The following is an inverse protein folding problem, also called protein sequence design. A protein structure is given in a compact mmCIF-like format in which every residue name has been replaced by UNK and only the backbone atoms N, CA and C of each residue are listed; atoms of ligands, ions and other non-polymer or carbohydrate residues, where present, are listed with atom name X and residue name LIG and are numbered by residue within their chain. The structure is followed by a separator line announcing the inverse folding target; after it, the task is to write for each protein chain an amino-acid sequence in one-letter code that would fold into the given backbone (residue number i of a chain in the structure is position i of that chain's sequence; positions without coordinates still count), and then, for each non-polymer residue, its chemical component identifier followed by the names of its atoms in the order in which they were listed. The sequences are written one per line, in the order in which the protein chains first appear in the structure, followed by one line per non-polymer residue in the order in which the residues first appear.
data_IF_870542088679
#
_entry.id   IF_870542088679
#
_cell.length_a   1.000
_cell.length_b   1.000
_cell.length_c   1.000
_cell.angle_alpha   90.00
_cell.angle_beta   90.00
_cell.angle_gamma   90.00
#
_symmetry.space_group_name_H-M   'P 1'
#
loop_
_entity.id
_entity.type
_entity.pdbx_description
1 polymer ?
#
# COMPACT_ATOMS: atom_id res chain seq x y z
N UNK A 1 -1.50 14.98 17.68
CA UNK A 1 -1.30 15.75 15.86
C UNK A 1 -0.58 14.56 15.44
N UNK A 2 -1.00 14.08 14.23
CA UNK A 2 -0.33 13.03 13.45
C UNK A 2 0.66 14.13 12.31
N UNK A 3 2.10 13.54 12.92
CA UNK A 3 3.30 14.71 12.03
C UNK A 3 3.40 14.24 10.82
N UNK A 4 2.58 12.57 10.43
CA UNK A 4 3.54 12.06 8.94
C UNK A 4 2.07 11.12 8.58
N UNK A 5 1.10 11.72 8.20
CA UNK A 5 0.00 11.69 7.50
C UNK A 5 0.13 12.49 6.03
N UNK A 6 -0.02 12.06 5.40
CA UNK A 6 0.17 12.93 3.83
C UNK A 6 -0.80 11.87 2.58
N UNK A 7 -1.22 12.61 1.93
CA UNK A 7 -2.16 12.33 1.01
C UNK A 7 -1.33 12.23 -0.15
N UNK A 8 -2.09 11.16 -0.69
CA UNK A 8 -1.05 10.09 -1.67
C UNK A 8 -1.99 9.91 -3.04
N UNK A 9 -1.06 9.85 -4.27
CA UNK A 9 -1.85 8.95 -5.29
C UNK A 9 -1.48 7.69 -5.97
N UNK A 10 -2.12 7.45 -6.05
CA UNK A 10 -1.41 5.90 -7.11
C UNK A 10 -0.71 6.27 -8.22
N UNK A 11 0.48 5.62 -8.17
CA UNK A 11 1.40 5.31 -9.45
C UNK A 11 0.99 4.34 -10.24
N UNK A 12 1.81 2.58 -9.56
CA UNK A 12 1.24 1.57 -9.26
C UNK A 12 1.87 0.38 -8.48
N UNK A 13 1.18 -0.12 -8.29
CA UNK A 13 1.28 -1.54 -7.89
C UNK A 13 2.34 -2.57 -8.24
N UNK A 14 3.00 -2.70 -7.21
CA UNK A 14 4.39 -3.57 -7.75
C UNK A 14 4.33 -4.73 -6.90
N UNK A 15 3.77 -4.79 -5.78
CA UNK A 15 3.56 -6.70 -5.05
C UNK A 15 2.19 -5.97 -4.34
N UNK A 16 2.17 -7.36 -3.85
CA UNK A 16 0.81 -7.48 -2.18
C UNK A 16 1.57 -6.62 -1.74
N UNK A 17 2.48 -6.18 -1.36
CA UNK A 17 2.43 -5.35 0.49
C UNK A 17 3.63 -4.03 -0.56
N UNK A 18 3.73 -3.71 -1.45
CA UNK A 18 4.73 -2.87 -2.10
C UNK A 18 3.80 -2.22 -2.77
N UNK A 19 4.10 -0.46 -3.20
CA UNK A 19 3.43 0.77 -4.68
C UNK A 19 4.41 1.50 -4.91
N UNK A 20 4.12 1.95 -5.83
CA UNK A 20 4.69 3.16 -6.11
C UNK A 20 3.79 4.34 -6.09
N UNK A 21 3.99 5.32 -5.62
CA UNK A 21 2.85 6.77 -5.02
C UNK A 21 3.81 7.75 -5.48
N UNK A 22 2.89 9.03 -5.71
CA UNK A 22 3.04 10.30 -5.64
C UNK A 22 2.49 10.79 -4.14
N UNK A 23 3.67 11.47 -3.69
CA UNK A 23 3.09 11.57 -1.78
C UNK A 23 3.38 13.57 -2.01
N UNK A 24 2.55 13.77 -1.47
CA UNK A 24 2.09 15.51 -1.35
C UNK A 24 2.50 15.77 -0.24
N UNK A 25 3.14 16.35 0.11
CA UNK A 25 4.80 16.96 0.98
C UNK A 25 4.28 18.11 1.45
N UNK A 26 2.89 19.09 0.43
CA UNK A 26 2.69 20.36 0.39
C UNK A 26 3.41 21.05 -0.36
N UNK A 27 2.81 22.83 -0.50
CA UNK A 27 3.30 23.14 -0.84
C UNK A 27 3.15 23.58 -2.75
N UNK A 28 2.23 22.50 -2.86
CA UNK A 28 1.91 21.85 -4.32
C UNK A 28 3.50 20.95 -4.79
N UNK A 29 4.12 20.39 -3.87
CA UNK A 29 5.58 19.50 -4.22
C UNK A 29 4.73 18.14 -3.87
N UNK A 30 5.00 17.57 -5.27
CA UNK A 30 4.69 15.78 -5.39
C UNK A 30 6.03 15.36 -5.03
N UNK A 31 6.35 14.23 -4.23
CA UNK A 31 7.47 13.13 -4.64
C UNK A 31 6.80 11.75 -4.68
N UNK A 32 7.72 11.06 -5.96
CA UNK A 32 7.73 10.09 -6.39
C UNK A 32 8.73 8.97 -5.20
N UNK A 33 7.96 8.04 -4.97
CA UNK A 33 8.55 7.56 -3.36
C UNK A 33 7.88 5.58 -3.77
N UNK A 34 8.31 4.73 -3.23
CA UNK A 34 7.89 3.12 -3.37
C UNK A 34 7.94 3.04 -1.68
N UNK A 35 6.48 2.28 -1.67
CA UNK A 35 5.97 2.42 -0.12
C UNK A 35 5.92 1.11 0.07
N UNK A 36 6.63 0.42 1.01
CA UNK A 36 7.19 -0.74 2.14
C UNK A 36 5.99 -0.35 2.86
N UNK A 37 4.71 -1.97 2.30
CA UNK A 37 3.79 -1.73 3.86
C UNK A 37 4.34 -2.41 5.08
N UNK A 38 4.37 -1.59 6.05
CA UNK A 38 4.73 -2.07 7.07
C UNK A 38 4.20 -2.74 7.89
N UNK A 39 4.77 -3.83 8.83
CA UNK A 39 4.06 -4.41 9.62
C UNK A 39 3.50 -5.96 8.89
N UNK A 40 3.55 -6.06 7.46
CA UNK A 40 3.44 -7.22 6.96
C UNK A 40 4.66 -7.72 6.16
N UNK A 41 4.22 -9.05 5.38
CA UNK A 41 4.85 -9.27 4.08
C UNK A 41 4.02 -10.29 3.66
N UNK A 42 3.92 -10.47 2.01
CA UNK A 42 3.36 -10.94 1.16
C UNK A 42 4.13 -12.38 0.28
N UNK A 43 3.75 -13.26 0.07
CA UNK A 43 4.42 -13.74 -0.98
C UNK A 43 4.59 -13.10 -1.95
N UNK A 44 5.71 -13.37 -2.90
CA UNK A 44 6.59 -12.90 -4.00
C UNK A 44 5.56 -13.36 -4.93
N UNK A 45 5.72 -12.49 -6.07
CA UNK A 45 4.51 -12.84 -7.47
C UNK A 45 5.60 -12.82 -8.33
N UNK A 46 7.26 -13.04 -8.09
CA UNK A 46 8.18 -12.78 -9.31
C UNK A 46 9.39 -14.26 -8.68
N UNK A 47 8.51 -15.78 -8.20
CA UNK A 47 9.35 -16.61 -7.44
C UNK A 47 9.18 -17.72 -8.64
N UNK A 48 10.24 -18.69 -8.70
CA UNK A 48 10.53 -19.86 -9.19
C UNK A 48 9.06 -20.71 -8.55
N UNK A 49 8.91 -20.99 -7.49
CA UNK A 49 7.44 -21.26 -6.94
C UNK A 49 6.50 -21.12 -7.65
N UNK A 50 5.86 -22.33 -7.92
CA UNK A 50 4.58 -22.12 -8.38
C UNK A 50 3.64 -21.29 -7.36
N UNK A 51 3.43 -21.94 -6.44
CA UNK A 51 2.28 -21.85 -5.04
C UNK A 51 2.49 -20.91 -4.65
N UNK A 52 3.57 -20.53 -4.01
CA UNK A 52 3.81 -19.06 -3.66
C UNK A 52 3.60 -17.73 -5.34
N UNK A 53 4.22 -17.82 -6.39
CA UNK A 53 3.73 -17.36 -6.65
C UNK A 53 2.22 -17.13 -7.43
N UNK A 54 1.22 -18.29 -7.54
CA UNK A 54 0.30 -17.79 -7.41
C UNK A 54 -0.30 -17.15 -6.11
N UNK A 55 -0.06 -17.56 -4.51
CA UNK A 55 -0.17 -16.29 -3.74
C UNK A 55 0.16 -14.96 -3.61
N UNK A 56 1.20 -14.59 -4.40
CA UNK A 56 1.49 -13.32 -4.52
C UNK A 56 1.17 -12.82 -5.28
N UNK A 57 0.58 -13.47 -6.55
CA UNK A 57 0.04 -12.58 -7.32
C UNK A 57 -1.78 -12.46 -7.01
N UNK A 58 -2.17 -13.33 -5.87
CA UNK A 58 -3.40 -13.04 -5.69
C UNK A 58 -3.53 -11.63 -4.86
N UNK A 59 -2.14 -12.02 -3.89
CA UNK A 59 -2.09 -10.43 -2.87
C UNK A 59 -1.95 -9.10 -3.78
N UNK A 60 -1.20 -9.22 -5.04
CA UNK A 60 -0.82 -8.36 -5.47
C UNK A 60 -2.52 -7.87 -6.07
N UNK A 61 -3.44 -8.67 -6.68
CA UNK A 61 -4.30 -8.32 -7.31
C UNK A 61 -5.40 -8.00 -5.79
N UNK A 62 -5.18 -8.42 -4.93
CA UNK A 62 -6.21 -7.88 -3.67
C UNK A 62 -5.66 -6.24 -3.52
N UNK A 63 -4.68 -6.02 -3.58
CA UNK A 63 -3.95 -4.92 -2.86
C UNK A 63 -4.38 -3.46 -4.16
N UNK A 64 -4.44 -3.94 -5.41
CA UNK A 64 -4.77 -3.36 -6.83
C UNK A 64 -5.86 -2.80 -6.29
N UNK A 65 -6.93 -4.31 -6.32
CA UNK A 65 -8.44 -3.74 -6.30
C UNK A 65 -8.37 -2.68 -4.71
N UNK A 66 -8.24 -3.16 -4.08
CA UNK A 66 -8.62 -1.99 -2.88
C UNK A 66 -8.66 -0.89 -3.14
N UNK A 67 -7.17 -0.63 -3.46
CA UNK A 67 -6.21 0.84 -3.93
C UNK A 67 -6.90 1.72 -5.10
N UNK A 68 -7.12 0.92 -5.59
CA UNK A 68 -7.90 1.65 -6.67
C UNK A 68 -9.34 1.93 -6.85
N UNK A 69 -10.42 1.60 -6.22
CA UNK A 69 -11.32 1.38 -5.87
C UNK A 69 -11.90 3.28 -5.53
N UNK A 70 -11.12 3.27 -4.25
CA UNK A 70 -10.73 4.44 -4.13
C UNK A 70 -10.39 5.42 -4.25
N UNK A 71 -9.21 5.02 -4.88
CA UNK A 71 -8.49 6.05 -5.63
C UNK A 71 -9.31 6.26 -7.33
N UNK A 72 -10.16 5.84 -7.78
CA UNK A 72 -11.20 6.10 -8.70
C UNK A 72 -12.30 7.15 -8.02
N UNK A 73 -12.46 7.35 -6.64
CA UNK A 73 -13.32 7.79 -6.69
C UNK A 73 -13.29 9.47 -6.17
N UNK A 74 -11.67 8.98 -4.83
CA UNK A 74 -11.30 10.66 -4.65
C UNK A 74 -9.81 10.75 -5.14
N UNK A 75 -9.34 10.10 -5.99
CA UNK A 75 -8.05 10.26 -6.23
C UNK A 75 -6.85 10.13 -5.80
N UNK A 76 -7.34 10.02 -4.41
CA UNK A 76 -6.35 9.95 -2.60
C UNK A 76 -6.57 8.77 -2.00
N UNK A 77 -5.40 8.39 -1.56
CA UNK A 77 -5.58 7.40 -0.17
C UNK A 77 -4.12 8.30 0.66
N UNK A 78 -4.42 8.22 1.98
CA UNK A 78 -3.67 8.53 2.94
C UNK A 78 -2.31 7.51 3.51
N UNK A 79 -1.50 8.12 3.45
CA UNK A 79 -0.11 7.27 4.00
C UNK A 79 0.25 7.91 5.59
N UNK A 80 -0.13 6.95 6.03
CA UNK A 80 1.22 7.24 7.84
C UNK A 80 2.23 6.64 7.22
N UNK A 81 3.29 7.67 7.21
CA UNK A 81 4.99 6.73 7.59
C UNK A 81 5.59 6.88 8.79
N UNK A 82 6.19 5.59 8.48
CA UNK A 82 6.93 5.40 10.04
C UNK A 82 8.96 5.26 9.53
N UNK A 83 8.61 6.14 8.63
CA UNK A 83 10.37 6.83 7.83
C UNK A 83 10.94 5.96 6.82
N UNK A 84 11.70 5.96 6.64
CA UNK A 84 12.58 5.27 5.50
C UNK A 84 13.53 4.21 5.51
N UNK A 85 13.19 3.12 5.19
CA UNK A 85 13.64 1.74 5.61
C UNK A 85 15.08 1.54 4.34
N UNK A 86 15.45 0.53 4.23
CA UNK A 86 16.20 -0.09 3.82
C UNK A 86 15.79 0.07 2.19
N UNK A 87 17.15 0.34 0.97
CA UNK A 87 16.76 1.36 0.00
C UNK A 87 16.21 2.21 -0.71
N UNK A 88 16.11 3.16 0.77
CA UNK A 88 15.17 4.71 -0.41
C UNK A 88 13.94 3.93 0.35
N UNK A 89 13.43 2.80 0.13
CA UNK A 89 11.80 2.97 0.46
C UNK A 89 10.89 3.55 1.61
N UNK A 90 10.06 4.13 2.02
CA UNK A 90 9.06 4.13 2.60
C UNK A 90 8.14 3.34 3.39
N UNK A 91 8.27 3.33 4.78
CA UNK A 91 7.84 2.29 5.39
C UNK A 91 6.45 3.35 5.75
N UNK A 92 5.30 2.32 5.64
CA UNK A 92 3.78 3.40 5.44
C UNK A 92 2.89 2.16 5.58
N UNK A 93 1.97 2.83 6.62
CA UNK A 93 0.85 2.16 6.64
C UNK A 93 -0.06 3.17 5.67
N UNK A 94 -1.18 2.28 4.54
CA UNK A 94 -2.12 2.85 3.88
C UNK A 94 -3.36 2.27 4.90
N UNK A 95 -4.08 3.76 4.19
CA UNK A 95 -5.96 4.17 4.77
C UNK A 95 -6.58 4.86 3.94
N UNK A 96 -7.63 3.94 3.27
CA UNK A 96 -8.43 3.89 2.29
C UNK A 96 -9.98 4.24 3.07
N UNK A 97 -10.90 4.85 2.39
CA UNK A 97 -12.08 4.97 2.71
C UNK A 97 -13.34 4.44 1.99
N UNK A 98 -13.98 3.49 2.37
CA UNK A 98 -15.03 2.68 1.64
C UNK A 98 -16.01 3.66 1.33
N UNK A 99 -16.88 2.73 0.46
CA UNK A 99 -18.19 3.56 0.22
C UNK A 99 -19.26 4.07 1.13
N UNK A 100 -19.05 3.23 2.60
CA UNK A 100 -19.79 3.94 3.41
C UNK A 100 -19.02 4.83 4.29
N UNK A 101 -18.13 5.03 4.12
CA UNK A 101 -17.47 6.33 4.33
C UNK A 101 -16.55 5.75 5.77
N UNK A 102 -16.17 4.60 5.98
CA UNK A 102 -15.40 3.42 7.25
C UNK A 102 -13.81 4.01 6.56
N UNK A 103 -13.14 4.01 7.41
CA UNK A 103 -11.72 4.37 6.91
C UNK A 103 -10.96 2.39 7.31
N UNK A 104 -10.10 1.79 6.07
CA UNK A 104 -9.49 0.76 5.92
C UNK A 104 -8.41 0.88 5.76
N UNK A 105 -7.87 0.13 6.83
CA UNK A 105 -5.84 -0.02 6.57
C UNK A 105 -5.82 -1.25 5.92
N UNK A 106 -5.22 -0.93 4.44
CA UNK A 106 -5.32 -1.85 3.47
C UNK A 106 -3.75 -2.90 4.25
N UNK A 107 -2.91 -2.75 5.00
CA UNK A 107 -2.01 -2.99 5.89
C UNK A 107 -2.48 -5.02 6.22
N UNK A 108 -3.29 -4.30 7.63
CA UNK A 108 -4.48 -5.18 8.39
C UNK A 108 -5.91 -5.63 7.49
N UNK A 109 -5.76 -5.19 6.44
CA UNK A 109 -7.15 -6.29 6.00
C UNK A 109 -6.27 -7.07 4.40
N UNK A 110 -5.22 -7.07 4.26
CA UNK A 110 -4.39 -7.81 3.66
C UNK A 110 -4.37 -9.06 4.44
N UNK A 111 -3.93 -8.94 5.67
CA UNK A 111 -3.51 -9.81 6.61
C UNK A 111 -5.10 -10.37 7.41
N UNK A 112 -6.17 -9.98 7.24
CA UNK A 112 -6.95 -10.37 7.97
C UNK A 112 -7.46 -11.52 6.75
N UNK A 113 -7.59 -11.14 5.02
CA UNK A 113 -7.68 -11.58 4.43
C UNK A 113 -6.92 -13.01 4.10
N UNK A 114 -5.56 -12.95 4.51
CA UNK A 114 -4.85 -14.14 4.04
C UNK A 114 -4.18 -13.85 3.34
N UNK A 115 -4.14 -12.74 2.85
CA UNK A 115 -3.19 -12.39 1.69
C UNK A 115 -1.91 -12.03 2.25
N UNK A 116 -1.72 -11.80 3.40
CA UNK A 116 -0.03 -11.58 4.23
C UNK A 116 0.04 -11.53 5.19
N UNK A 117 1.23 -11.94 6.07
CA UNK A 117 1.05 -12.78 7.61
C UNK A 117 2.08 -11.36 8.23
N UNK A 118 2.27 -11.24 9.06
CA UNK A 118 2.65 -10.55 10.01
C UNK A 118 4.83 -10.69 9.83
N UNK A 119 4.89 -9.39 10.01
CA UNK A 119 6.18 -9.32 10.12
C UNK A 119 6.92 -8.89 10.61
#
# INVERSE_FOLDING_TARGET
MDKYIYRAKLDRVVDGDTIDAMIDVGFDIWVKKRIRYMGIDTWESRTRDLDEKKKGLAAKARNKELIETVSAKSGYFRLKSHGVGKYGRVLGEIFIMDEEGKTININEQLKIEGHAYEY
#
